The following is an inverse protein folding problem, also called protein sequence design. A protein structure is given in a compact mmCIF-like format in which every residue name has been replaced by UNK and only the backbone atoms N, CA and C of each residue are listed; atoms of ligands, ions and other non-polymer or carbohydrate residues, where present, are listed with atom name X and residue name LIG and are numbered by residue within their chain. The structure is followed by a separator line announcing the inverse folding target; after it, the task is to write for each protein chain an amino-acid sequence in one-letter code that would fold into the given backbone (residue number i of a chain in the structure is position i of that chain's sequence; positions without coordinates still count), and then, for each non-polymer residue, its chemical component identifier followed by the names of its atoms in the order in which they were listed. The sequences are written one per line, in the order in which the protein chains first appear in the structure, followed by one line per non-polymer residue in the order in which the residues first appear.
data_IF_543470207564
#
_entry.id   IF_543470207564
#
_cell.length_a   1.000
_cell.length_b   1.000
_cell.length_c   1.000
_cell.angle_alpha   90.00
_cell.angle_beta   90.00
_cell.angle_gamma   90.00
#
_symmetry.space_group_name_H-M   'P 1'
#
loop_
_entity.id
_entity.type
_entity.pdbx_description
1 polymer ?
#
# COMPACT_ATOMS: atom_id res chain seq x y z
N UNK A 1 -11.08 -6.31 12.35
CA UNK A 1 -10.40 -6.58 11.26
C UNK A 1 -9.18 -6.48 11.46
N UNK A 2 -8.85 -7.31 10.58
CA UNK A 2 -7.11 -8.09 10.76
C UNK A 2 -6.44 -6.54 10.32
N UNK A 3 -5.40 -5.94 11.04
CA UNK A 3 -4.86 -5.02 10.62
C UNK A 3 -3.47 -5.68 9.86
N UNK A 4 -2.95 -5.49 8.61
CA UNK A 4 -1.74 -5.90 8.29
C UNK A 4 -0.82 -4.68 7.46
N UNK A 5 0.42 -5.20 7.77
CA UNK A 5 1.75 -4.26 7.20
C UNK A 5 2.34 -5.02 5.85
N UNK A 6 2.67 -4.78 4.89
CA UNK A 6 3.25 -5.02 3.86
C UNK A 6 5.02 -4.95 3.84
N UNK A 7 5.61 -5.37 3.59
CA UNK A 7 7.41 -5.04 3.33
C UNK A 7 7.68 -5.85 1.69
N UNK A 8 7.69 -5.06 0.72
CA UNK A 8 8.06 -4.85 -0.53
C UNK A 8 6.49 -4.87 -0.99
N UNK A 9 6.52 -3.34 -2.13
CA UNK A 9 5.81 -3.09 -2.79
C UNK A 9 5.75 -3.36 -4.23
N UNK A 10 6.68 -4.75 -4.39
CA UNK A 10 6.28 -5.53 -5.86
C UNK A 10 5.18 -6.02 -6.26
N UNK A 11 4.98 -7.03 -6.89
CA UNK A 11 4.02 -7.42 -7.80
C UNK A 11 2.92 -8.36 -6.93
N UNK A 12 4.07 -9.00 -5.77
CA UNK A 12 2.90 -9.88 -4.70
C UNK A 12 2.30 -8.38 -3.75
N UNK A 13 2.99 -7.72 -3.32
CA UNK A 13 2.33 -6.72 -2.18
C UNK A 13 1.59 -5.30 -2.89
N UNK A 14 1.51 -5.39 -4.12
CA UNK A 14 0.36 -4.47 -4.75
C UNK A 14 -0.61 -5.70 -5.05
N UNK A 15 -1.14 -6.71 -5.35
CA UNK A 15 -1.93 -7.97 -5.57
C UNK A 15 -2.71 -7.77 -4.47
N UNK A 16 -1.63 -7.86 -3.06
CA UNK A 16 -2.62 -8.49 -1.65
C UNK A 16 -3.17 -6.80 -1.66
N UNK A 17 -2.44 -5.51 -1.22
CA UNK A 17 -3.08 -4.41 -1.08
C UNK A 17 -4.63 -4.44 -2.28
N UNK A 18 -4.55 -4.44 -3.66
CA UNK A 18 -5.93 -4.97 -4.69
C UNK A 18 -6.67 -5.93 -3.97
N UNK A 19 -6.19 -6.93 -3.75
CA UNK A 19 -7.65 -7.78 -2.64
C UNK A 19 -7.87 -7.36 -1.51
N UNK A 20 -7.10 -6.86 -0.70
CA UNK A 20 -7.90 -6.67 0.69
C UNK A 20 -8.56 -5.28 0.55
N UNK A 21 -8.29 -4.56 -0.86
CA UNK A 21 -9.20 -3.10 -0.90
C UNK A 21 -10.91 -3.55 -0.88
N UNK A 22 -10.58 -4.81 -1.88
CA UNK A 22 -11.91 -5.33 -2.50
C UNK A 22 -12.72 -6.53 -1.30
N UNK A 23 -11.86 -6.76 -1.10
CA UNK A 23 -12.27 -7.97 0.05
C UNK A 23 -12.93 -7.89 1.10
N UNK A 24 -12.48 -6.45 2.13
CA UNK A 24 -13.15 -5.59 3.14
C UNK A 24 -12.66 -6.86 4.64
N UNK A 25 -12.05 -7.70 4.49
CA UNK A 25 -11.94 -8.85 5.50
C UNK A 25 -10.37 -8.15 6.56
N UNK A 26 -9.64 -7.71 5.66
CA UNK A 26 -8.19 -7.14 6.09
C UNK A 26 -8.33 -5.80 5.84
N UNK A 27 -7.43 -4.92 6.45
CA UNK A 27 -6.72 -3.27 6.51
C UNK A 27 -5.64 -3.34 6.35
N UNK A 28 -4.97 -3.11 5.25
CA UNK A 28 -3.26 -2.54 5.25
C UNK A 28 -3.14 -1.37 5.53
N UNK A 29 -2.41 -0.98 6.58
CA UNK A 29 -2.07 -0.09 6.92
C UNK A 29 -0.88 0.78 7.37
N UNK A 30 -0.01 0.05 6.47
CA UNK A 30 1.46 0.00 6.35
C UNK A 30 1.94 -0.57 5.54
N UNK A 31 2.71 0.08 4.39
CA UNK A 31 3.48 -0.70 3.41
C UNK A 31 4.83 -0.14 3.51
N UNK A 32 5.77 -0.55 3.43
CA UNK A 32 7.20 -0.46 3.67
C UNK A 32 8.00 -1.00 1.95
N UNK A 33 8.69 0.41 1.74
CA UNK A 33 9.72 0.04 0.56
C UNK A 33 10.96 0.90 0.38
N UNK A 34 11.86 0.43 0.62
CA UNK A 34 13.03 1.76 0.49
C UNK A 34 13.62 2.37 -1.28
N UNK A 35 12.79 1.39 -2.01
CA UNK A 35 13.18 1.68 -3.59
C UNK A 35 12.39 2.28 -4.47
N UNK A 36 10.95 3.01 -3.39
CA UNK A 36 9.47 2.99 -4.47
C UNK A 36 9.37 4.35 -3.93
N UNK A 37 9.09 5.67 -4.41
CA UNK A 37 8.37 6.61 -3.55
C UNK A 37 7.16 6.56 -3.82
N UNK A 38 6.30 7.59 -2.63
CA UNK A 38 5.11 7.75 -2.32
C UNK A 38 4.97 7.57 -3.74
N UNK A 39 4.44 8.98 -4.40
CA UNK A 39 3.57 9.32 -5.77
C UNK A 39 3.91 7.97 -6.68
N UNK A 40 5.15 7.07 -6.91
CA UNK A 40 5.31 6.27 -7.57
C UNK A 40 4.38 4.97 -7.21
N UNK A 41 4.90 4.77 -5.87
CA UNK A 41 3.49 3.75 -5.18
C UNK A 41 2.16 4.03 -5.87
N UNK A 42 1.28 4.95 -6.14
CA UNK A 42 0.16 5.28 -6.38
C UNK A 42 -0.10 5.06 -7.82
N UNK A 43 1.22 5.12 -8.79
CA UNK A 43 1.46 4.84 -10.09
C UNK A 43 0.85 3.68 -10.21
N UNK A 44 2.25 3.06 -9.49
CA UNK A 44 2.36 1.72 -9.76
C UNK A 44 1.13 0.07 -9.51
N UNK A 45 0.19 1.40 -8.41
CA UNK A 45 -1.41 0.64 -7.86
C UNK A 45 -2.06 1.07 -8.86
N UNK A 46 -1.88 2.32 -9.60
CA UNK A 46 -2.88 2.41 -10.32
C UNK A 46 -2.74 1.41 -11.87
N UNK A 47 -1.72 1.13 -12.24
CA UNK A 47 -1.66 0.78 -13.67
C UNK A 47 -0.88 -0.66 -13.68
N UNK A 48 -1.93 -1.46 -14.30
CA UNK A 48 -0.98 -3.17 -13.68
C UNK A 48 -1.19 -3.56 -15.30
N UNK A 49 0.38 -3.81 -15.93
CA UNK A 49 -0.24 -4.78 -17.01
C UNK A 49 -0.96 -5.70 -17.20
N UNK A 50 -0.88 -6.45 -16.02
CA UNK A 50 -1.42 -8.22 -16.30
C UNK A 50 -3.28 -8.09 -15.73
N UNK A 51 -3.39 -7.08 -14.87
CA UNK A 51 -4.82 -7.16 -14.30
C UNK A 51 -5.21 -6.05 -14.62
N UNK A 52 -4.69 -4.89 -15.59
CA UNK A 52 -5.38 -3.40 -15.72
C UNK A 52 -5.21 -2.64 -14.71
N UNK A 53 -5.95 -1.39 -15.36
CA UNK A 53 -5.81 -0.15 -14.28
C UNK A 53 -6.88 -0.46 -13.24
N UNK A 54 -6.78 -0.04 -12.22
CA UNK A 54 -7.24 0.21 -11.04
C UNK A 54 -8.52 0.39 -11.22
N UNK A 55 -9.99 -0.17 -11.10
CA UNK A 55 -11.02 0.72 -11.67
C UNK A 55 -12.08 0.54 -10.26
N UNK A 56 -11.38 0.48 -9.06
CA UNK A 56 -12.51 0.53 -7.98
C UNK A 56 -12.42 1.45 -6.61
N UNK A 57 -12.25 2.68 -7.25
CA UNK A 57 -11.91 4.07 -6.42
C UNK A 57 -10.66 5.18 -6.22
N UNK A 58 -10.76 6.02 -6.04
CA UNK A 58 -9.60 6.76 -5.95
C UNK A 58 -8.21 6.44 -5.47
N UNK A 59 -7.35 6.44 -6.34
CA UNK A 59 -6.01 6.04 -5.59
C UNK A 59 -5.43 7.56 -6.08
N UNK A 60 -5.09 8.38 -4.36
CA UNK A 60 -3.97 9.51 -4.24
C UNK A 60 -2.98 9.02 -3.28
N UNK A 61 -2.50 10.33 -2.90
CA UNK A 61 -1.10 10.75 -2.32
C UNK A 61 -2.10 12.10 -1.32
N UNK A 62 -2.15 11.88 -0.21
CA UNK A 62 -2.51 12.85 0.98
C UNK A 62 -1.64 12.41 2.48
N UNK A 63 -1.06 13.83 2.75
CA UNK A 63 -0.72 13.81 4.04
C UNK A 63 0.54 13.25 4.21
N UNK A 64 1.58 12.36 2.86
CA UNK A 64 2.04 11.80 3.32
C UNK A 64 2.04 9.87 3.07
N UNK A 65 0.63 9.81 2.97
CA UNK A 65 0.07 8.35 3.21
C UNK A 65 -0.10 7.92 1.39
N UNK A 66 -0.54 6.61 1.55
CA UNK A 66 -1.05 6.61 0.31
C UNK A 66 -2.37 6.08 0.24
N UNK A 67 -3.44 7.09 -0.21
CA UNK A 67 -4.90 6.73 -0.09
C UNK A 67 -5.47 5.78 -1.09
N UNK A 68 -6.45 4.62 -0.90
CA UNK A 68 -7.06 4.16 -1.64
C UNK A 68 -8.54 3.88 -1.17
N UNK A 69 -9.29 4.44 -1.68
CA UNK A 69 -11.13 4.52 -1.43
C UNK A 69 -10.78 5.06 0.35
N UNK A 70 -11.17 4.43 0.99
CA UNK A 70 -11.23 4.54 2.68
C UNK A 70 -9.55 4.16 2.90
N UNK A 71 -9.06 3.36 2.85
CA UNK A 71 -7.82 3.17 3.33
C UNK A 71 -6.72 3.96 3.23
N UNK A 72 -6.22 4.92 4.57
CA UNK A 72 -5.05 5.51 4.40
C UNK A 72 -3.80 4.45 5.17
N UNK A 73 -2.91 4.63 3.90
CA UNK A 73 -2.00 3.97 4.67
C UNK A 73 -0.71 4.56 4.60
N UNK A 74 0.09 4.32 5.56
CA UNK A 74 1.43 4.66 6.08
C UNK A 74 2.82 4.36 5.18
N UNK A 75 3.20 4.97 4.73
CA UNK A 75 4.30 4.22 3.56
C UNK A 75 5.83 4.69 4.86
N UNK A 76 6.42 3.87 4.46
CA UNK A 76 8.02 3.72 5.13
C UNK A 76 8.93 3.34 3.99
N UNK A 77 10.49 3.56 4.13
CA UNK A 77 11.29 3.32 3.01
C UNK A 77 12.58 2.75 4.04
N UNK A 78 12.56 1.97 4.59
CA UNK A 78 13.54 1.20 5.29
C UNK A 78 13.99 0.15 5.44
N UNK A 79 15.23 -0.03 4.75
CA UNK A 79 16.15 -0.77 4.40
C UNK A 79 16.05 -2.06 4.93
N UNK A 80 16.01 -1.80 6.42
CA UNK A 80 16.27 -2.99 7.74
C UNK A 80 14.98 -2.86 7.92
N UNK A 81 14.67 -4.34 7.73
CA UNK A 81 13.04 -4.69 8.60
C UNK A 81 13.27 -4.35 9.88
N UNK A 82 14.00 -4.42 10.72
CA UNK A 82 13.86 -3.83 12.36
C UNK A 82 13.26 -2.45 12.61
N UNK A 83 13.84 -1.81 11.78
CA UNK A 83 13.73 -0.32 11.61
C UNK A 83 12.63 0.11 11.12
N UNK A 84 11.64 -0.58 10.64
CA UNK A 84 10.06 -0.22 10.14
C UNK A 84 9.30 -0.09 11.62
N UNK A 85 8.70 1.30 11.72
CA UNK A 85 7.97 1.56 12.91
C UNK A 85 6.25 1.07 12.67
N UNK A 86 6.20 -0.23 12.46
CA UNK A 86 4.59 -0.96 12.40
C UNK A 86 3.94 -0.05 13.16
N UNK A 87 4.50 -0.18 14.70
CA UNK A 87 3.37 -0.07 15.73
C UNK A 87 2.57 1.52 15.75
N UNK A 88 3.59 2.75 14.67
CA UNK A 88 2.74 3.78 14.01
C UNK A 88 1.98 4.10 13.66
N UNK A 89 1.21 3.04 12.55
CA UNK A 89 0.11 3.01 11.86
C UNK A 89 -0.73 2.22 11.83
N UNK A 90 -0.96 1.70 13.31
CA UNK A 90 -2.21 1.45 14.12
C UNK A 90 -2.33 -0.66 14.31
#
# INVERSE_FOLDING_TARGET
MVKIGINGFGRIGRLVTRAAVTGGKVEVVAINDPFINLEYMAYMFKYDSTHGPWKHGEVKTEGGKLVIGKMRITVFHERDPANIRWGDAG
#
